data_IF_632863063009
#
_entry.id   IF_632863063009
#
_cell.length_a   1.000
_cell.length_b   1.000
_cell.length_c   1.000
_cell.angle_alpha   90.00
_cell.angle_beta   90.00
_cell.angle_gamma   90.00
#
_symmetry.space_group_name_H-M   'P 1'
#
loop_
_entity.id
_entity.type
_entity.pdbx_description
1 polymer ?
#
# COMPACT_ATOMS: atom_id res chain seq x y z
N UNK A 1 34.89 0.01 -16.39
CA UNK A 1 33.29 -0.02 -16.84
C UNK A 1 32.94 0.47 -15.26
N UNK A 2 32.43 1.85 -15.37
CA UNK A 2 32.14 2.19 -14.31
C UNK A 2 29.95 2.61 -13.76
N UNK A 3 29.97 1.76 -13.24
CA UNK A 3 28.49 1.08 -13.56
C UNK A 3 27.68 2.16 -12.79
N UNK A 4 27.50 2.98 -13.86
CA UNK A 4 25.78 4.25 -13.66
C UNK A 4 24.42 3.66 -12.99
N UNK A 5 24.34 3.86 -11.58
CA UNK A 5 22.76 2.88 -11.59
C UNK A 5 21.69 3.38 -12.52
N UNK A 6 21.49 2.33 -13.29
CA UNK A 6 20.16 2.05 -14.51
C UNK A 6 19.06 2.03 -13.55
N UNK A 7 18.17 2.94 -13.78
CA UNK A 7 16.38 3.10 -13.18
C UNK A 7 15.89 2.24 -14.78
N UNK A 8 14.73 2.32 -14.44
CA UNK A 8 13.78 2.05 -16.15
C UNK A 8 13.39 2.69 -16.95
N UNK A 9 13.96 3.63 -16.50
CA UNK A 9 13.74 5.27 -17.12
C UNK A 9 14.76 6.34 -17.76
N UNK A 10 15.67 6.08 -16.71
CA UNK A 10 17.32 6.94 -17.02
C UNK A 10 18.27 6.30 -15.70
N UNK A 11 18.90 7.60 -15.67
CA UNK A 11 20.30 7.25 -15.09
C UNK A 11 20.39 8.43 -13.84
N UNK A 12 21.32 8.02 -12.72
CA UNK A 12 21.43 8.77 -11.98
C UNK A 12 23.17 8.53 -11.77
N UNK A 13 23.84 10.21 -11.82
CA UNK A 13 25.22 10.12 -11.62
C UNK A 13 25.35 10.95 -10.30
N UNK A 14 26.21 9.93 -9.50
CA UNK A 14 26.78 10.79 -8.16
C UNK A 14 27.41 11.15 -7.55
N UNK A 15 28.79 10.24 -8.59
CA UNK A 15 30.33 10.77 -8.06
C UNK A 15 31.01 11.46 -9.79
N UNK A 16 32.02 12.33 -9.45
CA UNK A 16 32.43 13.07 -10.29
C UNK A 16 33.03 12.07 -11.82
N UNK A 17 33.84 11.03 -10.97
CA UNK A 17 34.39 9.64 -11.82
C UNK A 17 33.07 9.08 -13.05
N UNK A 18 32.40 9.53 -12.79
CA UNK A 18 30.92 8.55 -13.28
C UNK A 18 30.74 9.16 -14.56
N UNK A 19 31.34 10.87 -14.38
CA UNK A 19 30.66 11.73 -15.39
C UNK A 19 31.17 11.77 -17.30
N UNK A 20 32.39 10.62 -16.82
CA UNK A 20 33.29 10.89 -18.60
C UNK A 20 31.80 9.60 -19.08
N UNK A 21 31.81 8.51 -18.41
CA UNK A 21 30.43 7.47 -18.60
C UNK A 21 29.62 7.97 -19.32
N UNK A 22 29.20 9.05 -18.89
CA UNK A 22 27.89 9.84 -18.82
C UNK A 22 27.78 10.48 -19.81
N UNK A 23 28.77 11.83 -20.24
CA UNK A 23 28.68 12.21 -21.52
C UNK A 23 28.78 11.28 -22.92
N UNK A 24 29.56 9.79 -22.32
CA UNK A 24 29.69 8.99 -23.53
C UNK A 24 28.44 8.34 -23.98
N UNK A 25 27.88 8.18 -22.89
CA UNK A 25 26.16 7.68 -22.76
C UNK A 25 24.96 8.61 -23.51
N UNK A 26 25.47 10.27 -23.40
CA UNK A 26 24.53 11.58 -23.75
C UNK A 26 24.90 10.83 -25.34
N UNK A 27 26.16 11.25 -25.87
CA UNK A 27 26.69 11.14 -26.81
C UNK A 27 25.52 9.95 -27.86
N UNK A 28 25.85 8.83 -27.09
CA UNK A 28 25.31 7.84 -27.99
C UNK A 28 23.70 7.86 -28.12
N UNK A 29 22.76 8.30 -26.75
CA UNK A 29 21.67 8.82 -26.86
C UNK A 29 21.25 9.93 -27.82
N UNK A 30 22.16 11.17 -28.23
CA UNK A 30 21.78 11.92 -29.22
C UNK A 30 22.07 11.48 -30.75
N UNK A 31 22.91 10.64 -30.35
CA UNK A 31 23.51 9.83 -32.36
C UNK A 31 22.22 9.00 -31.94
N UNK A 32 21.63 8.06 -31.41
CA UNK A 32 20.27 7.58 -31.23
C UNK A 32 19.01 7.88 -31.63
N UNK A 33 18.82 9.44 -31.25
CA UNK A 33 17.20 10.16 -31.16
C UNK A 33 17.04 9.10 -30.00
N UNK A 34 17.23 8.81 -28.90
CA UNK A 34 16.50 8.39 -27.80
C UNK A 34 16.70 9.36 -26.80
N UNK A 35 15.27 9.20 -26.32
CA UNK A 35 15.23 10.53 -25.42
C UNK A 35 15.30 9.55 -23.97
N UNK A 36 15.76 9.43 -23.21
CA UNK A 36 15.87 9.65 -21.48
C UNK A 36 16.20 10.53 -20.83
N UNK A 37 16.01 10.51 -19.94
CA UNK A 37 15.96 11.13 -18.25
C UNK A 37 17.25 10.90 -17.44
N UNK A 38 17.99 11.97 -17.76
CA UNK A 38 19.38 11.82 -16.66
C UNK A 38 18.97 12.82 -15.34
N UNK A 39 19.42 12.54 -14.50
CA UNK A 39 19.76 12.60 -12.97
C UNK A 39 21.28 13.71 -12.37
N UNK A 40 21.43 14.12 -11.74
CA UNK A 40 22.58 14.89 -11.54
C UNK A 40 22.54 14.97 -10.13
N UNK A 41 23.13 13.94 -9.38
CA UNK A 41 23.46 14.97 -7.21
C UNK A 41 24.31 15.93 -7.44
N UNK A 42 25.45 15.94 -8.06
CA UNK A 42 26.61 16.33 -7.65
C UNK A 42 26.89 17.88 -8.76
N UNK A 43 27.20 18.72 -7.41
CA UNK A 43 27.10 19.73 -7.27
C UNK A 43 28.21 20.64 -8.62
N UNK A 44 29.38 19.89 -8.68
CA UNK A 44 30.52 20.32 -9.88
C UNK A 44 30.01 19.45 -11.26
N UNK A 45 29.42 18.95 -10.94
CA UNK A 45 28.59 18.08 -12.54
C UNK A 45 27.73 18.56 -13.06
N UNK A 46 26.75 19.18 -12.05
CA UNK A 46 26.03 20.39 -12.11
C UNK A 46 25.73 21.21 -13.10
N UNK A 47 27.41 22.17 -12.84
CA UNK A 47 28.13 23.09 -13.72
C UNK A 47 27.89 22.61 -14.90
N UNK A 48 29.05 21.09 -15.19
CA UNK A 48 29.25 20.39 -16.40
C UNK A 48 28.14 19.75 -17.18
N UNK A 49 27.12 19.90 -16.72
CA UNK A 49 25.63 19.51 -17.17
C UNK A 49 25.18 21.34 -17.62
N UNK A 50 25.28 21.92 -17.46
CA UNK A 50 25.12 23.30 -18.01
C UNK A 50 25.51 23.40 -19.47
N UNK A 51 26.96 22.94 -19.89
CA UNK A 51 27.37 22.60 -20.83
C UNK A 51 26.23 21.81 -22.35
N UNK A 52 25.66 20.78 -21.35
CA UNK A 52 25.11 19.85 -22.16
C UNK A 52 23.63 20.20 -22.42
N UNK A 53 23.32 21.48 -21.39
CA UNK A 53 21.69 22.35 -22.30
C UNK A 53 22.33 22.63 -23.95
N UNK A 54 23.07 22.12 -24.13
CA UNK A 54 23.39 23.26 -25.68
C UNK A 54 22.72 22.06 -26.59
N UNK A 55 22.22 20.94 -26.46
CA UNK A 55 21.11 20.02 -27.04
C UNK A 55 19.69 20.06 -26.68
N UNK A 56 19.01 20.08 -27.96
CA UNK A 56 17.67 20.32 -27.88
C UNK A 56 17.30 19.36 -26.50
N UNK A 57 16.02 19.83 -26.02
CA UNK A 57 15.06 19.37 -24.73
C UNK A 57 14.80 17.90 -24.65
N UNK A 58 14.00 18.07 -26.30
CA UNK A 58 13.35 16.30 -26.78
C UNK A 58 14.78 15.55 -26.30
N UNK A 59 15.77 15.21 -26.55
CA UNK A 59 16.90 15.05 -26.51
C UNK A 59 17.70 14.37 -24.71
N UNK A 60 17.78 15.32 -24.42
CA UNK A 60 17.95 15.26 -23.10
C UNK A 60 17.16 16.10 -21.91
N UNK A 61 16.66 15.35 -21.06
CA UNK A 61 15.91 16.05 -19.83
C UNK A 61 16.83 16.12 -18.77
N UNK A 62 17.84 17.14 -18.49
CA UNK A 62 18.78 17.14 -17.52
C UNK A 62 17.65 18.15 -15.69
N UNK A 63 17.80 17.28 -14.71
CA UNK A 63 17.01 18.04 -13.31
C UNK A 63 18.02 17.83 -12.54
N UNK A 64 17.95 19.25 -12.19
CA UNK A 64 18.68 19.68 -10.86
C UNK A 64 17.98 18.86 -9.84
N UNK A 65 18.64 18.37 -8.87
CA UNK A 65 18.39 16.87 -7.84
C UNK A 65 18.01 18.04 -6.49
N UNK A 66 18.30 19.31 -7.05
CA UNK A 66 17.77 20.23 -5.57
C UNK A 66 15.97 20.40 -5.67
N UNK A 67 15.56 20.53 -6.62
CA UNK A 67 14.65 21.21 -7.18
C UNK A 67 13.51 20.43 -7.12
N UNK A 68 14.00 19.20 -7.08
CA UNK A 68 12.94 17.80 -7.50
C UNK A 68 11.79 18.17 -6.48
N UNK A 69 12.20 17.96 -4.86
CA UNK A 69 11.06 18.19 -4.15
C UNK A 69 9.87 19.34 -4.41
N UNK A 70 10.34 20.87 -4.75
CA UNK A 70 9.85 22.09 -4.77
C UNK A 70 8.69 21.72 -6.24
N UNK A 71 9.35 21.44 -7.36
CA UNK A 71 8.45 20.82 -8.36
C UNK A 71 7.36 20.06 -7.99
N UNK A 72 7.77 18.83 -7.48
CA UNK A 72 6.59 17.99 -6.89
C UNK A 72 5.43 18.63 -6.01
N UNK A 73 5.91 19.80 -5.47
CA UNK A 73 4.90 20.54 -4.44
C UNK A 73 4.15 21.64 -5.05
N UNK A 74 5.10 22.29 -6.01
CA UNK A 74 3.73 22.92 -7.79
C UNK A 74 3.01 22.15 -7.85
N UNK A 75 3.00 20.73 -8.47
CA UNK A 75 2.57 20.18 -9.61
C UNK A 75 1.44 19.27 -8.31
N UNK A 76 1.64 18.84 -7.06
CA UNK A 76 0.35 18.53 -5.59
C UNK A 76 -0.26 19.91 -5.50
N UNK A 77 0.47 21.28 -5.49
CA UNK A 77 -0.27 22.39 -5.40
C UNK A 77 -0.41 22.35 -3.55
N UNK A 78 0.98 21.71 -3.36
CA UNK A 78 0.69 21.99 -1.68
C UNK A 78 1.65 22.72 -0.71
N UNK A 79 2.15 22.68 0.17
CA UNK A 79 3.11 23.66 0.73
C UNK A 79 3.89 23.22 1.61
N UNK A 80 3.29 21.29 1.75
CA UNK A 80 4.33 20.58 2.76
C UNK A 80 4.34 19.07 1.78
N UNK A 81 4.97 18.13 2.02
CA UNK A 81 4.86 17.22 1.48
C UNK A 81 5.94 15.84 2.87
N UNK A 82 5.27 14.79 2.42
CA UNK A 82 5.76 13.60 3.41
C UNK A 82 7.18 13.76 3.45
N UNK A 83 7.74 13.41 5.11
CA UNK A 83 9.33 13.20 4.50
C UNK A 83 9.90 12.15 4.50
N UNK A 84 8.86 11.16 4.06
CA UNK A 84 9.05 9.76 3.59
C UNK A 84 9.83 9.98 1.78
N UNK A 85 8.97 10.87 1.44
CA UNK A 85 9.40 11.38 -0.39
C UNK A 85 10.94 12.08 -0.26
N UNK A 86 11.54 11.48 -0.37
CA UNK A 86 12.98 12.62 -0.22
C UNK A 86 13.21 12.43 -1.88
N UNK A 87 14.26 13.47 -2.28
CA UNK A 87 14.69 13.88 -3.44
C UNK A 87 15.44 12.84 -4.56
N UNK A 88 15.68 11.56 -3.88
CA UNK A 88 15.85 9.72 -4.24
C UNK A 88 14.87 9.55 -4.88
N UNK A 89 13.90 9.17 -3.95
CA UNK A 89 12.30 8.78 -4.16
C UNK A 89 11.60 9.55 -5.15
N UNK A 90 11.80 10.97 -5.26
CA UNK A 90 11.14 11.93 -6.03
C UNK A 90 11.57 12.01 -7.28
N UNK A 91 12.69 11.66 -7.64
CA UNK A 91 14.06 11.51 -8.65
C UNK A 91 13.10 9.65 -9.21
N UNK A 92 12.93 9.34 -8.95
CA UNK A 92 12.42 7.80 -9.32
C UNK A 92 10.69 8.21 -10.04
N UNK A 93 9.75 8.99 -9.19
CA UNK A 93 8.62 9.84 -10.19
C UNK A 93 9.08 10.29 -11.76
N UNK A 94 10.13 11.38 -11.30
CA UNK A 94 10.52 11.97 -12.59
C UNK A 94 11.15 11.54 -13.72
N UNK A 95 11.87 9.95 -13.41
CA UNK A 95 12.46 9.35 -14.07
C UNK A 95 11.41 8.36 -15.23
N UNK A 96 10.21 8.75 -15.03
CA UNK A 96 9.34 8.45 -15.50
C UNK A 96 7.86 9.32 -16.31
N UNK A 97 8.59 10.43 -16.16
CA UNK A 97 7.66 11.65 -16.99
C UNK A 97 8.00 11.93 -18.28
N UNK A 98 8.32 10.96 -19.44
CA UNK A 98 8.22 11.25 -20.77
C UNK A 98 6.53 11.94 -21.06
N UNK A 99 6.16 11.58 -20.50
CA UNK A 99 4.50 12.01 -21.13
C UNK A 99 3.82 13.26 -20.22
N UNK A 100 4.15 14.43 -20.33
CA UNK A 100 3.47 15.66 -19.86
C UNK A 100 2.04 15.28 -19.28
N UNK A 101 1.68 14.45 -19.68
CA UNK A 101 -0.09 13.91 -19.53
C UNK A 101 -0.09 13.51 -18.40
N UNK A 102 0.69 12.85 -17.85
CA UNK A 102 0.56 12.55 -15.95
C UNK A 102 -0.09 12.76 -15.41
N UNK A 103 -1.45 12.99 -15.12
CA UNK A 103 -2.38 13.16 -14.19
C UNK A 103 -2.11 13.66 -12.64
N UNK A 104 -2.89 14.75 -12.36
CA UNK A 104 -2.29 14.85 -10.74
C UNK A 104 -3.01 13.82 -10.38
N UNK A 105 -4.06 12.93 -10.55
CA UNK A 105 -4.37 11.70 -9.85
C UNK A 105 -2.91 10.66 -9.85
N UNK A 106 -2.66 10.20 -11.03
CA UNK A 106 -1.58 9.13 -10.76
C UNK A 106 -0.89 9.97 -10.27
N UNK A 107 -0.02 10.82 -9.91
CA UNK A 107 0.89 11.81 -8.86
C UNK A 107 0.79 11.47 -7.12
N UNK A 108 -0.34 11.72 -7.31
CA UNK A 108 -1.08 11.51 -5.73
C UNK A 108 -1.38 9.97 -5.55
N UNK A 109 -1.83 9.19 -6.46
CA UNK A 109 -1.76 7.40 -6.24
C UNK A 109 -0.11 7.00 -5.60
N UNK A 110 0.71 7.63 -6.62
CA UNK A 110 2.12 7.27 -6.35
C UNK A 110 2.36 7.62 -4.89
N UNK A 111 1.84 9.10 -4.60
CA UNK A 111 2.36 9.17 -3.03
C UNK A 111 1.45 8.70 -2.29
N UNK A 112 0.30 8.23 -2.12
CA UNK A 112 -0.33 6.92 -1.57
C UNK A 112 0.58 5.65 -1.26
N UNK A 113 0.82 5.16 -2.60
CA UNK A 113 1.27 3.56 -2.95
C UNK A 113 2.59 3.58 -2.05
N UNK A 114 3.44 4.94 -1.75
CA UNK A 114 5.12 5.14 -1.61
C UNK A 114 5.23 5.55 -0.38
N UNK A 115 4.16 6.56 0.15
CA UNK A 115 4.01 6.90 1.64
C UNK A 115 3.45 5.93 2.62
N UNK A 116 2.33 5.07 2.37
CA UNK A 116 1.13 4.40 2.77
C UNK A 116 1.52 3.16 2.80
N UNK A 117 0.62 2.10 1.69
CA UNK A 117 0.68 1.18 1.20
C UNK A 117 0.40 1.04 -0.60
N UNK A 118 0.61 0.03 -1.00
CA UNK A 118 0.41 -0.70 -2.89
C UNK A 118 -1.27 -0.25 -2.53
N UNK A 119 -1.79 -0.72 -1.88
CA UNK A 119 -3.18 -0.86 -1.32
C UNK A 119 -3.69 0.38 -1.48
N UNK A 120 -3.08 1.53 -1.07
CA UNK A 120 -3.88 3.01 -1.64
C UNK A 120 -3.54 3.44 -2.82
N UNK A 121 -2.74 3.29 -3.40
CA UNK A 121 -2.37 3.80 -4.78
C UNK A 121 -3.26 3.20 -6.06
N UNK A 122 -4.28 2.32 -5.30
CA UNK A 122 -5.29 1.77 -6.21
C UNK A 122 -6.19 2.34 -7.28
N UNK A 123 -6.27 2.35 -8.28
CA UNK A 123 -7.24 3.07 -9.41
C UNK A 123 -8.48 2.50 -9.13
N UNK A 124 -8.61 1.02 -8.80
CA UNK A 124 -10.22 0.73 -9.01
C UNK A 124 -10.20 -0.37 -8.01
N UNK A 125 -12.04 0.15 -7.68
CA UNK A 125 -12.34 -0.71 -6.06
C UNK A 125 -12.54 -1.74 -6.73
N UNK A 126 -12.58 -3.25 -5.82
CA UNK A 126 -12.94 -4.03 -6.39
C UNK A 126 -12.73 -5.03 -5.17
N UNK A 127 -13.11 -6.34 -5.27
CA UNK A 127 -12.93 -7.35 -4.07
C UNK A 127 -11.29 -8.05 -3.74
N UNK A 128 -10.44 -7.39 -4.91
CA UNK A 128 -9.35 -8.09 -4.21
C UNK A 128 -8.32 -6.73 -3.85
N UNK A 129 -9.07 -5.46 -4.26
CA UNK A 129 -8.48 -4.35 -3.62
C UNK A 129 -8.76 -4.23 -2.27
N UNK A 130 -10.61 -4.51 -1.87
CA UNK A 130 -11.00 -4.57 -0.27
C UNK A 130 -9.96 -6.24 0.23
N UNK A 131 -9.97 -7.03 -0.22
CA UNK A 131 -8.63 -7.87 0.38
C UNK A 131 -7.77 -7.26 1.23
N UNK A 132 -6.79 -6.45 -0.18
CA UNK A 132 -5.86 -5.75 0.21
C UNK A 132 -5.80 -4.78 1.72
N UNK A 133 -6.84 -3.87 1.23
CA UNK A 133 -7.49 -2.86 2.26
C UNK A 133 -7.65 -3.68 3.69
N UNK A 134 -8.23 -4.87 3.58
CA UNK A 134 -8.37 -5.32 5.21
C UNK A 134 -6.86 -5.79 5.78
N UNK A 135 -6.72 -6.50 4.88
CA UNK A 135 -5.02 -7.25 5.19
C UNK A 135 -4.19 -6.15 5.78
N UNK A 136 -4.11 -4.64 4.93
CA UNK A 136 -3.15 -3.96 5.25
C UNK A 136 -3.59 -3.08 6.59
N UNK A 137 -5.04 -3.46 7.39
CA UNK A 137 -5.71 -2.45 8.29
C UNK A 137 -5.28 -3.54 9.95
N UNK A 138 -5.21 -5.34 8.89
CA UNK A 138 -4.69 -6.04 10.02
C UNK A 138 -3.30 -5.99 10.96
N UNK A 139 -2.37 -5.72 9.70
CA UNK A 139 -0.86 -5.27 10.11
C UNK A 139 -0.45 -4.22 10.57
N UNK A 140 -1.25 -3.02 10.41
CA UNK A 140 -0.88 -1.50 10.01
C UNK A 140 -1.59 -0.28 10.45
N UNK A 141 -1.26 0.10 11.67
CA UNK A 141 -2.09 1.07 11.75
C UNK A 141 -1.50 2.78 11.41
N UNK A 142 -2.84 3.39 10.55
CA UNK A 142 -2.84 4.94 10.60
C UNK A 142 -2.40 5.99 11.53
N UNK A 143 -1.51 6.24 12.20
CA UNK A 143 -1.24 7.01 13.17
C UNK A 143 -0.58 7.75 12.71
N UNK A 144 -1.13 9.10 13.23
CA UNK A 144 0.02 10.53 13.22
C UNK A 144 0.38 10.45 11.37
N UNK A 145 -0.68 10.13 10.76
CA UNK A 145 -0.32 10.73 9.21
C UNK A 145 0.04 12.15 9.01
N UNK A 146 0.82 12.61 7.83
CA UNK A 146 0.86 13.42 7.36
C UNK A 146 -0.68 14.73 7.03
N UNK A 147 -0.87 15.47 7.18
CA UNK A 147 -1.76 16.14 7.11
C UNK A 147 -2.19 15.79 5.55
N UNK A 148 -1.23 16.01 4.53
CA UNK A 148 -1.90 16.03 3.35
C UNK A 148 -1.93 14.40 2.79
N UNK A 149 -1.73 13.36 3.35
CA UNK A 149 -1.68 12.24 3.22
C UNK A 149 -3.34 11.90 3.78
N UNK A 150 -3.22 12.28 5.06
CA UNK A 150 -4.75 12.66 5.51
C UNK A 150 -6.12 12.66 4.57
N UNK A 151 -6.11 13.94 3.90
CA UNK A 151 -6.75 14.80 2.97
C UNK A 151 -7.23 13.47 1.75
N UNK A 152 -5.25 13.45 1.02
CA UNK A 152 -5.90 12.22 -0.10
C UNK A 152 -6.43 11.31 0.63
N UNK A 153 -5.99 10.42 1.48
CA UNK A 153 -7.00 9.14 1.76
C UNK A 153 -8.38 9.57 2.10
N UNK A 154 -8.57 10.50 2.83
CA UNK A 154 -10.32 10.62 2.39
C UNK A 154 -10.66 11.17 0.94
N UNK A 155 -10.21 11.79 0.45
CA UNK A 155 -10.27 11.88 -1.08
C UNK A 155 -11.00 10.33 -1.79
N UNK A 156 -9.95 9.68 -1.76
CA UNK A 156 -9.59 7.95 -2.35
C UNK A 156 -10.31 7.51 -1.62
N UNK A 157 -10.76 7.17 -0.12
CA UNK A 157 -12.26 6.65 0.35
C UNK A 157 -13.15 6.72 -0.38
N UNK A 158 -13.79 8.28 -0.47
CA UNK A 158 -15.06 8.54 -1.63
C UNK A 158 -14.98 7.93 -2.46
N UNK A 159 -13.86 8.20 -3.53
CA UNK A 159 -14.02 7.98 -4.89
C UNK A 159 -14.34 6.64 -4.78
N UNK A 160 -13.53 5.57 -3.97
CA UNK A 160 -13.93 4.43 -4.53
C UNK A 160 -14.77 3.80 -4.07
N UNK A 161 -15.87 4.43 -3.12
CA UNK A 161 -17.25 4.00 -2.36
C UNK A 161 -18.04 4.65 -3.88
N UNK A 162 -17.99 6.23 -4.43
CA UNK A 162 -18.55 6.71 -5.45
C UNK A 162 -18.57 5.83 -6.70
N UNK A 163 -17.28 5.27 -7.16
CA UNK A 163 -16.78 4.65 -8.15
C UNK A 163 -17.70 2.89 -8.26
N UNK A 164 -17.73 2.61 -6.87
CA UNK A 164 -18.12 1.24 -6.95
C UNK A 164 -19.44 1.16 -7.40
N UNK A 165 -20.13 -0.12 -7.18
CA UNK A 165 -21.94 -0.57 -7.74
C UNK A 165 -22.01 -2.18 -6.68
N UNK A 166 -23.42 -1.71 -6.57
CA UNK A 166 -23.94 -3.12 -5.69
C UNK A 166 -23.14 -3.60 -4.82
N UNK A 167 -22.96 -4.84 -4.24
CA UNK A 167 -22.48 -5.41 -2.95
C UNK A 167 -21.00 -4.74 -2.46
N UNK A 168 -20.19 -4.64 -3.69
CA UNK A 168 -18.97 -3.85 -3.38
C UNK A 168 -19.09 -2.05 -2.61
N UNK A 169 -19.76 -1.70 -3.33
CA UNK A 169 -20.23 -0.50 -2.53
C UNK A 169 -20.22 -0.42 -1.15
N UNK A 170 -21.64 -1.04 -1.17
CA UNK A 170 -22.02 -1.28 -0.16
C UNK A 170 -21.12 -2.30 1.51
N UNK A 171 -20.04 -3.08 0.76
CA UNK A 171 -19.11 -3.29 1.62
C UNK A 171 -17.70 -2.20 2.27
N UNK A 172 -17.42 -1.64 1.03
CA UNK A 172 -16.68 -0.39 1.20
C UNK A 172 -17.03 0.74 2.32
N UNK A 173 -18.70 1.03 2.30
CA UNK A 173 -19.17 1.61 3.07
C UNK A 173 -19.04 1.47 4.29
N UNK A 174 -19.60 -0.24 4.60
CA UNK A 174 -19.15 -0.93 5.60
C UNK A 174 -17.87 -0.68 6.22
N UNK A 175 -16.89 -1.17 5.77
CA UNK A 175 -15.55 -1.25 6.06
C UNK A 175 -14.97 0.31 6.63
N UNK A 176 -15.16 1.01 5.58
CA UNK A 176 -14.43 2.55 5.61
C UNK A 176 -15.48 3.09 7.28
N UNK A 177 -16.13 2.30 7.88
CA UNK A 177 -17.02 3.30 9.00
C UNK A 177 -15.93 3.18 10.44
N UNK A 178 -15.55 2.39 10.72
CA UNK A 178 -13.83 1.27 11.31
C UNK A 178 -13.30 0.42 10.50
N UNK A 179 -12.10 0.97 9.73
CA UNK A 179 -11.61 -0.08 8.96
C UNK A 179 -10.81 -0.70 9.74
N UNK A 180 -10.31 -0.41 11.37
CA UNK A 180 -9.35 -1.39 12.02
C UNK A 180 -10.25 -2.61 12.23
N UNK A 181 -11.44 -2.61 13.30
CA UNK A 181 -12.38 -3.21 14.13
C UNK A 181 -13.28 -4.07 12.80
N UNK A 182 -13.27 -3.87 11.86
CA UNK A 182 -14.23 -4.44 10.68
C UNK A 182 -12.93 -5.15 10.14
N UNK A 183 -12.02 -4.96 9.93
CA UNK A 183 -10.51 -5.76 9.55
C UNK A 183 -10.35 -6.77 10.22
N UNK A 184 -10.60 -6.86 11.75
CA UNK A 184 -10.28 -7.65 13.07
C UNK A 184 -11.43 -8.58 12.67
N UNK A 185 -12.79 -8.40 12.56
CA UNK A 185 -13.78 -8.89 12.76
C UNK A 185 -13.97 -9.69 11.61
N UNK A 186 -13.33 -9.54 10.11
CA UNK A 186 -13.50 -10.59 9.07
C UNK A 186 -12.32 -11.59 9.28
N UNK A 187 -11.33 -11.53 10.16
CA UNK A 187 -10.07 -12.11 10.29
C UNK A 187 -11.12 -13.47 11.28
N UNK A 188 -11.47 -12.63 12.54
CA UNK A 188 -12.26 -13.46 13.46
C UNK A 188 -13.32 -14.57 12.99
N UNK A 189 -14.11 -14.19 11.90
CA UNK A 189 -15.13 -14.95 11.38
C UNK A 189 -14.57 -15.61 10.30
N UNK A 190 -13.50 -15.89 9.51
CA UNK A 190 -13.08 -16.38 8.88
C UNK A 190 -11.91 -17.92 9.59
N UNK A 191 -11.46 -17.27 10.65
CA UNK A 191 -10.41 -18.66 11.53
C UNK A 191 -11.90 -19.04 12.40
N UNK A 192 -13.01 -18.88 13.03
CA UNK A 192 -14.38 -19.27 13.55
C UNK A 192 -14.90 -20.05 12.67
N UNK A 193 -15.01 -20.14 11.30
CA UNK A 193 -15.87 -20.64 10.32
C UNK A 193 -16.61 -22.01 10.45
N UNK A 194 -15.68 -22.48 11.13
CA UNK A 194 -16.11 -24.30 11.56
C UNK A 194 -16.34 -24.69 12.50
N UNK A 195 -16.20 -23.15 13.69
CA UNK A 195 -17.38 -23.87 14.93
C UNK A 195 -18.46 -23.66 15.04
N UNK A 196 -19.44 -24.43 15.54
CA UNK A 196 -20.72 -24.46 15.99
C UNK A 196 -21.40 -22.71 15.91
N UNK A 197 -22.61 -22.48 16.05
CA UNK A 197 -22.99 -20.80 15.22
C UNK A 197 -23.39 -20.33 17.43
N UNK A 198 -23.51 -21.18 18.10
CA UNK A 198 -23.48 -20.61 19.43
C UNK A 198 -22.20 -20.16 19.89
N UNK A 199 -21.37 -20.68 19.43
CA UNK A 199 -19.51 -19.78 19.86
C UNK A 199 -19.50 -19.01 18.91
N UNK A 200 -19.50 -18.80 17.50
CA UNK A 200 -19.99 -17.60 17.03
C UNK A 200 -20.59 -16.49 17.08
N UNK A 201 -21.80 -16.65 17.60
CA UNK A 201 -22.34 -15.61 17.93
C UNK A 201 -21.37 -15.15 19.65
N UNK A 202 -21.55 -15.88 20.75
CA UNK A 202 -20.61 -15.91 21.91
C UNK A 202 -19.48 -14.98 21.35
N UNK A 203 -18.47 -15.35 20.36
CA UNK A 203 -17.26 -14.77 20.03
C UNK A 203 -17.55 -13.30 19.74
N UNK A 204 -18.49 -13.16 18.52
CA UNK A 204 -19.04 -11.65 18.17
C UNK A 204 -19.28 -10.81 19.40
N UNK A 205 -20.37 -11.38 19.96
CA UNK A 205 -20.59 -10.48 20.95
C UNK A 205 -19.61 -10.26 22.17
N UNK A 206 -18.74 -10.97 22.61
CA UNK A 206 -17.69 -10.53 23.32
C UNK A 206 -16.84 -9.56 23.04
N UNK A 207 -16.70 -9.40 21.37
CA UNK A 207 -15.90 -8.67 20.44
C UNK A 207 -16.43 -6.93 20.53
N UNK A 208 -17.07 -6.62 21.31
CA UNK A 208 -17.98 -5.67 21.19
C UNK A 208 -18.37 -5.53 20.23
N UNK A 209 -18.45 -6.34 19.07
CA UNK A 209 -18.75 -5.76 17.82
C UNK A 209 -20.60 -5.53 17.90
N UNK A 210 -20.30 -4.16 17.99
CA UNK A 210 -21.81 -3.74 17.74
C UNK A 210 -22.23 -3.95 16.52
N UNK A 211 -22.87 -5.14 16.57
CA UNK A 211 -23.96 -5.52 14.67
C UNK A 211 -24.72 -4.21 14.71
N UNK A 212 -24.75 -3.39 14.88
CA UNK A 212 -25.43 -1.89 14.37
C UNK A 212 -25.97 -2.63 12.72
N UNK A 213 -26.96 -3.25 12.60
CA UNK A 213 -27.43 -3.64 11.58
C UNK A 213 -27.69 -2.76 10.64
N UNK A 214 -26.78 -2.82 9.08
CA UNK A 214 -27.09 -2.06 7.97
C UNK A 214 -26.31 -3.57 6.95
N UNK A 215 -27.67 -3.65 6.44
CA UNK A 215 -27.85 -4.46 5.11
C UNK A 215 -26.50 -5.58 4.60
N UNK A 216 -25.09 -5.03 5.33
CA UNK A 216 -24.64 -6.08 4.36
C UNK A 216 -24.15 -7.59 5.00
N UNK A 217 -24.35 -8.57 4.26
CA UNK A 217 -24.18 -10.04 4.73
C UNK A 217 -22.49 -10.18 4.97
N UNK A 218 -22.05 -10.25 5.78
CA UNK A 218 -20.98 -10.30 6.69
C UNK A 218 -20.03 -11.81 5.69
N UNK A 219 -20.99 -13.08 6.14
CA UNK A 219 -20.37 -14.15 5.43
C UNK A 219 -20.05 -13.76 3.80
N UNK A 220 -21.11 -13.35 3.49
CA UNK A 220 -20.84 -12.83 1.35
C UNK A 220 -19.33 -12.19 1.33
N UNK A 221 -19.25 -10.96 1.65
CA UNK A 221 -18.16 -10.38 1.90
C UNK A 221 -16.66 -11.63 2.49
N UNK A 222 -16.97 -12.14 3.42
CA UNK A 222 -15.80 -13.27 3.99
C UNK A 222 -15.17 -13.80 2.58
N UNK A 223 -16.76 -14.90 1.86
CA UNK A 223 -16.67 -15.90 0.64
C UNK A 223 -15.38 -15.16 0.20
N UNK A 224 -15.41 -13.98 -0.48
CA UNK A 224 -14.77 -12.69 -1.56
C UNK A 224 -13.77 -12.36 -1.16
N UNK A 225 -13.13 -11.76 -0.10
CA UNK A 225 -12.00 -11.73 0.58
C UNK A 225 -11.00 -12.87 1.55
N UNK A 226 -11.70 -13.74 1.99
CA UNK A 226 -10.41 -15.25 2.30
C UNK A 226 -9.92 -15.45 1.77
N UNK A 227 -8.71 -15.71 1.98
CA UNK A 227 -7.89 -16.09 3.01
C UNK A 227 -7.60 -14.69 4.09
N UNK A 228 -7.62 -14.56 4.74
CA UNK A 228 -6.92 -13.57 5.30
C UNK A 228 -5.56 -13.47 6.20
N UNK A 229 -4.65 -12.17 6.20
CA UNK A 229 -3.24 -12.67 6.60
C UNK A 229 -4.02 -12.25 8.23
N UNK A 230 -2.63 -13.05 9.37
CA UNK A 230 -2.99 -13.25 10.51
C UNK A 230 -2.64 -12.27 11.11
N UNK A 231 -3.06 -11.71 12.54
CA UNK A 231 -2.87 -10.33 13.30
C UNK A 231 -2.65 -11.07 14.61
N UNK A 232 -1.76 -11.21 15.47
CA UNK A 232 -1.56 -12.02 16.48
C UNK A 232 -2.23 -11.28 17.82
N UNK A 233 -2.68 -10.13 17.98
CA UNK A 233 -4.14 -9.81 19.17
C UNK A 233 -4.78 -10.38 18.97
N UNK A 234 -5.60 -10.97 17.66
CA UNK A 234 -6.53 -11.36 17.29
C UNK A 234 -6.70 -13.12 17.23
N UNK A 235 -5.69 -13.77 17.10
CA UNK A 235 -5.45 -14.99 17.03
C UNK A 235 -4.83 -15.22 18.53
N UNK A 236 -4.27 -15.18 19.20
CA UNK A 236 -4.44 -14.84 20.44
C UNK A 236 -5.33 -14.75 21.48
N UNK A 237 -6.40 -14.00 21.44
CA UNK A 237 -7.38 -13.62 22.12
C UNK A 237 -8.28 -15.51 21.61
N UNK A 238 -8.25 -15.58 20.57
CA UNK A 238 -9.13 -16.30 20.35
C UNK A 238 -8.54 -17.85 20.34
N UNK A 239 -7.14 -17.81 20.37
CA UNK A 239 -7.04 -19.43 20.95
C UNK A 239 -7.68 -19.18 22.25
N UNK A 240 -7.52 -18.68 22.99
CA UNK A 240 -7.69 -18.24 25.04
C UNK A 240 -9.52 -18.93 24.75
N UNK A 241 -9.97 -17.97 23.83
CA UNK A 241 -11.97 -18.34 23.82
C UNK A 241 -12.03 -20.08 23.47
N UNK A 242 -11.33 -20.34 22.39
CA UNK A 242 -11.23 -21.65 21.76
C UNK A 242 -10.92 -22.90 22.85
N UNK A 243 -10.00 -22.14 23.28
CA UNK A 243 -9.42 -22.92 25.29
C UNK A 243 -10.69 -23.39 25.40
N UNK A 244 -11.41 -22.54 26.23
CA UNK A 244 -12.09 -22.28 27.12
C UNK A 244 -13.79 -22.87 26.66
N UNK A 245 -14.14 -22.80 25.47
CA UNK A 245 -15.24 -23.55 24.87
C UNK A 245 -15.16 -25.12 24.73
N UNK A 246 -13.97 -25.50 24.51
CA UNK A 246 -13.13 -26.61 24.27
C UNK A 246 -13.17 -27.61 25.68
N UNK A 247 -12.64 -26.70 26.99
CA UNK A 247 -13.05 -27.05 28.10
C UNK A 247 -14.15 -27.25 28.62
N UNK A 248 -15.49 -26.36 28.05
CA UNK A 248 -16.95 -26.12 28.80
C UNK A 248 -17.33 -27.51 28.17
N UNK A 249 -17.06 -27.87 27.15
CA UNK A 249 -17.93 -29.16 25.83
C UNK A 249 -16.86 -30.06 26.74
N UNK A 250 -15.62 -30.61 26.93
CA UNK A 250 -15.58 -31.88 27.81
C UNK A 250 -15.15 -32.07 28.76
N UNK A 251 -15.81 -31.32 29.26
CA UNK A 251 -15.94 -31.09 30.80
C UNK A 251 -16.88 -32.23 31.02
N UNK A 252 -16.59 -33.47 31.67
CA UNK A 252 -17.31 -34.84 32.12
C UNK A 252 -17.27 -36.05 31.12
N UNK A 253 -16.38 -35.66 30.06
CA UNK A 253 -15.69 -36.69 28.93
C UNK A 253 -14.32 -36.91 29.00
N UNK A 254 -14.34 -38.04 29.56
CA UNK A 254 -12.53 -38.45 29.41
C UNK A 254 -12.05 -38.44 27.91
N UNK A 255 -11.97 -37.18 27.42
CA UNK A 255 -11.30 -36.72 25.87
C UNK A 255 -10.33 -35.87 26.18
N UNK A 256 -8.66 -35.99 25.91
CA UNK A 256 -7.74 -35.39 26.16
C UNK A 256 -7.89 -33.91 25.35
N UNK A 257 -8.26 -32.72 25.64
CA UNK A 257 -8.30 -31.21 24.80
C UNK A 257 -6.52 -31.14 23.48
N UNK A 258 -5.31 -32.12 23.72
CA UNK A 258 -4.17 -32.10 22.88
C UNK A 258 -4.67 -32.76 21.60
N UNK A 259 -5.63 -33.55 21.72
CA UNK A 259 -5.91 -34.87 20.35
C UNK A 259 -7.23 -33.96 19.94
N UNK A 260 -8.14 -33.25 20.16
CA UNK A 260 -9.08 -32.37 19.68
C UNK A 260 -8.71 -31.48 18.72
N UNK A 261 -7.60 -30.72 19.79
CA UNK A 261 -7.39 -29.58 18.88
C UNK A 261 -6.26 -29.81 17.70
N UNK A 262 -5.35 -30.79 17.93
CA UNK A 262 -4.50 -31.29 16.55
C UNK A 262 -5.54 -31.47 15.77
N UNK A 263 -6.47 -32.05 15.49
CA UNK A 263 -7.60 -32.31 14.30
C UNK A 263 -8.02 -31.16 13.80
N UNK A 264 -8.04 -29.92 14.43
CA UNK A 264 -9.50 -28.76 13.63
C UNK A 264 -8.03 -27.52 13.96
N UNK A 265 -6.65 -27.67 14.48
CA UNK A 265 -5.84 -26.60 14.42
C UNK A 265 -5.03 -26.65 12.76
N UNK A 266 -5.55 -27.05 11.97
CA UNK A 266 -4.62 -26.95 10.46
C UNK A 266 -4.92 -25.89 10.00
N UNK A 267 -5.67 -24.91 10.13
CA UNK A 267 -5.56 -23.61 10.28
C UNK A 267 -4.93 -22.29 10.57
N UNK A 268 -4.72 -22.50 12.33
CA UNK A 268 -4.25 -22.14 13.65
C UNK A 268 -2.78 -22.15 13.11
N UNK A 269 -2.52 -23.36 12.97
CA UNK A 269 -0.79 -23.40 12.94
C UNK A 269 -0.13 -23.30 11.84
N UNK A 270 -0.61 -22.45 10.63
CA UNK A 270 0.02 -22.10 9.50
C UNK A 270 0.94 -20.48 9.71
N UNK A 271 2.00 -20.81 10.59
CA UNK A 271 2.94 -19.96 11.01
C UNK A 271 4.10 -20.29 9.81
#
# INVERSE_FOLDING_TARGET
PHNLKQYDNGWVVTKVNEYPSFCLRIRDLIHLKKDETMIVKNKMISKWVEDLRRYPKEIIALEDYSNLRKRLMEKLCVNILPDRLSNEVIAELGLLEKDSSIFKDTVENWVLETCVNPCWGADSPGWCHLKSMVNFHLKEELANLHPYLSDLLKKKKALWINSSVGKVQDSYKWFFQDPVNNSKMLLVLDLIGAYPKDFKDEILFRYNIKLTSLIVNLEDILERVAPLDSNKEVVEYLNDQVMIYWKKILKGKAISLSDIISQMSGRLERE
#
